data_IF_925185802852
#
_entry.id   IF_925185802852
#
_cell.length_a   1.000
_cell.length_b   1.000
_cell.length_c   1.000
_cell.angle_alpha   90.00
_cell.angle_beta   90.00
_cell.angle_gamma   90.00
#
_symmetry.space_group_name_H-M   'P 1'
#
loop_
_entity.id
_entity.type
_entity.pdbx_description
1 polymer ?
#
# COMPACT_ATOMS: atom_id res chain seq x y z
N UNK A 1 0.20 -16.04 4.17
CA UNK A 1 1.44 -17.40 3.74
C UNK A 1 2.71 -17.32 3.97
N UNK A 2 3.53 -15.80 3.59
CA UNK A 2 4.73 -15.50 4.05
C UNK A 2 4.97 -15.61 5.44
N UNK A 3 4.31 -14.66 6.27
CA UNK A 3 4.36 -14.23 8.08
C UNK A 3 4.46 -15.89 8.46
N UNK A 4 3.27 -16.89 8.05
CA UNK A 4 3.45 -18.42 8.88
C UNK A 4 4.65 -18.89 8.36
N UNK A 5 5.28 -18.43 7.23
CA UNK A 5 6.50 -19.33 7.35
C UNK A 5 8.25 -18.35 7.96
N UNK A 6 7.59 -17.33 8.59
CA UNK A 6 8.87 -16.44 8.82
C UNK A 6 9.05 -16.90 10.44
N UNK A 7 10.13 -16.19 10.96
CA UNK A 7 9.97 -16.11 12.43
C UNK A 7 9.24 -14.05 13.15
N UNK A 8 8.12 -13.73 11.84
CA UNK A 8 7.75 -12.43 12.67
C UNK A 8 6.32 -13.20 12.68
N UNK A 9 5.95 -12.36 13.55
CA UNK A 9 4.08 -12.57 13.33
C UNK A 9 3.63 -11.58 13.02
N UNK A 10 2.87 -11.57 11.72
CA UNK A 10 1.96 -10.99 10.94
C UNK A 10 0.21 -11.20 11.18
N UNK A 11 -0.60 -9.93 11.40
CA UNK A 11 -1.92 -9.86 11.90
C UNK A 11 -2.59 -9.22 11.03
N UNK A 12 -3.61 -10.08 9.99
CA UNK A 12 -4.38 -9.50 8.92
C UNK A 12 -5.60 -8.55 9.85
N UNK A 13 -5.84 -7.32 9.09
CA UNK A 13 -6.70 -6.36 9.40
C UNK A 13 -7.32 -5.37 8.44
N UNK A 14 -8.55 -4.77 8.70
CA UNK A 14 -9.43 -4.09 7.88
C UNK A 14 -10.60 -4.69 6.91
N UNK A 15 -10.37 -4.60 5.66
CA UNK A 15 -11.55 -5.36 4.71
C UNK A 15 -11.23 -7.23 4.43
N UNK A 16 -10.14 -7.29 5.29
CA UNK A 16 -9.74 -9.02 5.44
C UNK A 16 -9.19 -9.36 6.55
N UNK A 17 -10.30 -10.27 7.26
CA UNK A 17 -9.44 -10.72 8.44
C UNK A 17 -10.62 -10.27 9.41
N UNK A 18 -9.90 -9.55 10.12
CA UNK A 18 -10.58 -8.38 11.52
C UNK A 18 -10.66 -7.40 11.07
N UNK A 19 -11.27 -6.32 11.94
CA UNK A 19 -11.53 -4.70 12.01
C UNK A 19 -10.33 -4.61 12.37
N UNK A 20 -9.55 -3.46 11.77
CA UNK A 20 -8.57 -2.92 12.23
C UNK A 20 -8.35 -2.05 13.47
N UNK A 21 -9.81 -1.76 13.96
CA UNK A 21 -9.39 -1.34 15.60
C UNK A 21 -9.16 -1.87 16.53
N UNK A 22 -9.70 -3.48 16.42
CA UNK A 22 -9.73 -4.86 17.10
C UNK A 22 -8.13 -5.03 17.13
N UNK A 23 -8.12 -5.43 15.86
CA UNK A 23 -6.77 -6.19 15.64
C UNK A 23 -5.59 -5.17 16.37
N UNK A 24 -5.57 -3.57 16.29
CA UNK A 24 -4.60 -2.66 16.62
C UNK A 24 -4.35 -3.10 18.45
N UNK A 25 -5.59 -3.20 19.62
CA UNK A 25 -5.45 -3.49 20.37
C UNK A 25 -4.52 -4.57 21.30
N UNK A 26 -4.86 -5.21 20.05
CA UNK A 26 -4.51 -6.97 20.48
C UNK A 26 -3.19 -7.03 19.83
N UNK A 27 -2.46 -5.94 19.23
CA UNK A 27 -0.84 -6.06 18.63
C UNK A 27 0.03 -5.50 19.08
N UNK A 28 1.19 -6.46 19.62
CA UNK A 28 2.26 -6.03 19.93
C UNK A 28 3.38 -5.42 19.41
N UNK A 29 3.73 -4.54 19.99
CA UNK A 29 5.32 -3.83 19.54
C UNK A 29 6.05 -4.42 18.31
N UNK A 30 6.44 -5.74 18.54
CA UNK A 30 7.01 -6.87 17.78
C UNK A 30 5.92 -7.36 16.92
N UNK A 31 5.07 -7.24 16.88
CA UNK A 31 4.25 -7.69 15.94
C UNK A 31 3.88 -6.92 14.13
N UNK A 32 3.47 -7.06 12.95
CA UNK A 32 3.27 -6.34 11.89
C UNK A 32 2.03 -6.63 11.55
N UNK A 33 1.40 -5.17 11.46
CA UNK A 33 0.03 -4.87 11.04
C UNK A 33 -0.08 -5.50 9.30
N UNK A 34 -1.09 -5.98 8.58
CA UNK A 34 -1.26 -6.39 7.51
C UNK A 34 -2.52 -5.90 7.49
N UNK A 35 -3.13 -4.41 6.78
CA UNK A 35 -3.96 -3.75 6.55
C UNK A 35 -4.39 -3.36 5.37
N UNK A 36 -5.35 -4.32 4.95
CA UNK A 36 -6.33 -3.64 3.71
C UNK A 36 -7.00 -2.48 3.73
N UNK A 37 -7.11 -1.38 3.22
CA UNK A 37 -7.68 -0.11 3.00
C UNK A 37 -8.69 -0.16 1.83
N UNK A 38 -9.55 0.28 1.89
CA UNK A 38 -10.71 1.12 0.79
C UNK A 38 -9.93 2.19 0.55
N UNK A 39 -10.63 2.89 -0.70
CA UNK A 39 -10.24 4.25 -0.77
C UNK A 39 -10.94 5.53 0.28
N UNK A 40 -12.55 4.73 0.72
CA UNK A 40 -13.17 5.83 1.53
C UNK A 40 -12.60 5.19 2.95
N UNK A 41 -11.61 4.30 3.37
CA UNK A 41 -11.51 4.68 4.50
C UNK A 41 -9.90 5.26 4.22
N UNK A 42 -9.23 5.76 3.74
CA UNK A 42 -8.20 6.48 3.41
C UNK A 42 -8.94 7.73 3.36
N UNK A 43 -9.76 8.64 2.60
CA UNK A 43 -10.58 9.33 2.91
C UNK A 43 -10.30 9.79 4.19
N UNK A 44 -10.66 9.54 5.27
CA UNK A 44 -10.95 9.83 6.40
C UNK A 44 -9.57 9.63 7.53
N UNK A 45 -8.61 9.41 6.78
CA UNK A 45 -7.31 9.31 7.49
C UNK A 45 -6.56 10.50 7.88
N UNK A 46 -6.13 10.85 9.36
CA UNK A 46 -5.61 12.04 9.91
C UNK A 46 -4.13 11.46 10.24
N UNK A 47 -3.72 10.61 10.98
CA UNK A 47 -2.36 10.19 11.51
C UNK A 47 -2.13 8.75 11.00
N UNK A 48 -2.55 8.03 10.30
CA UNK A 48 -2.33 6.83 9.94
C UNK A 48 -1.06 7.12 8.83
N UNK A 49 0.06 6.54 9.36
CA UNK A 49 2.01 6.54 8.92
C UNK A 49 1.99 5.23 8.58
N UNK A 50 1.73 3.71 7.86
CA UNK A 50 2.06 3.03 7.42
C UNK A 50 3.85 3.19 7.20
N UNK A 51 4.07 2.27 7.95
CA UNK A 51 5.95 2.29 7.56
C UNK A 51 6.43 1.64 6.15
N UNK A 52 5.61 0.77 5.50
CA UNK A 52 5.65 0.11 4.32
C UNK A 52 4.00 0.28 3.43
N UNK A 53 3.14 1.11 2.58
CA UNK A 53 2.70 1.35 1.97
C UNK A 53 2.59 0.41 0.22
N UNK A 54 1.63 -0.42 0.22
CA UNK A 54 1.34 -0.73 -1.84
C UNK A 54 0.46 -0.14 -2.02
N UNK A 55 0.47 -0.35 -3.25
CA UNK A 55 -0.78 0.69 -4.37
C UNK A 55 -0.33 -0.51 -5.59
N UNK A 56 -1.26 -1.39 -5.23
CA UNK A 56 -0.79 -2.64 -6.07
C UNK A 56 -1.72 -1.95 -7.94
N UNK A 57 -2.94 -1.62 -8.04
CA UNK A 57 -3.16 -0.93 -9.33
C UNK A 57 -4.21 0.15 -9.05
N UNK A 58 -4.29 1.15 -9.65
CA UNK A 58 -5.26 1.90 -10.39
C UNK A 58 -6.45 2.22 -11.21
N UNK A 59 -7.64 1.54 -11.41
CA UNK A 59 -8.60 1.55 -12.14
C UNK A 59 -9.53 2.16 -12.17
N UNK A 60 -10.34 2.54 -13.09
CA UNK A 60 -11.80 3.17 -12.59
C UNK A 60 -12.50 2.04 -12.31
N UNK A 61 -12.89 2.39 -10.56
CA UNK A 61 -13.68 1.73 -9.85
C UNK A 61 -14.34 2.77 -8.56
N UNK A 62 -15.74 2.70 -8.67
CA UNK A 62 -16.58 3.94 -7.59
C UNK A 62 -16.61 4.95 -8.29
N UNK A 63 -16.52 4.62 -9.54
CA UNK A 63 -17.14 6.33 -9.96
C UNK A 63 -18.21 6.98 -9.46
N UNK A 64 -19.04 6.27 -9.65
CA UNK A 64 -20.32 6.72 -8.58
C UNK A 64 -20.21 7.52 -7.55
N UNK A 65 -19.22 7.12 -6.49
CA UNK A 65 -19.20 7.64 -5.41
C UNK A 65 -17.93 8.80 -5.11
N UNK A 66 -17.11 8.25 -6.27
CA UNK A 66 -16.01 9.68 -6.25
C UNK A 66 -15.57 10.51 -7.09
N UNK A 67 -16.74 10.78 -8.30
CA UNK A 67 -17.39 11.63 -8.69
C UNK A 67 -16.44 11.37 -10.47
N UNK A 68 -15.12 11.17 -10.24
CA UNK A 68 -13.89 11.16 -11.11
C UNK A 68 -12.84 10.09 -10.70
N UNK A 69 -12.33 9.76 -11.82
CA UNK A 69 -10.81 9.00 -11.69
C UNK A 69 -9.81 9.44 -11.06
N UNK A 70 -9.61 11.20 -10.97
CA UNK A 70 -8.68 11.62 -10.33
C UNK A 70 -8.86 11.51 -8.53
N UNK A 71 -9.91 12.45 -7.98
CA UNK A 71 -10.69 11.90 -7.01
C UNK A 71 -10.39 10.81 -6.30
N UNK A 72 -10.83 9.60 -7.14
CA UNK A 72 -10.29 8.01 -6.68
C UNK A 72 -8.52 7.96 -6.88
N UNK A 73 -7.93 8.42 -7.21
CA UNK A 73 -6.38 8.26 -7.17
C UNK A 73 -5.92 9.47 -5.75
N UNK A 74 -6.81 10.31 -5.94
CA UNK A 74 -6.45 11.17 -5.01
C UNK A 74 -6.69 10.36 -3.46
N UNK A 75 -7.88 9.66 -3.34
CA UNK A 75 -7.84 9.18 -2.55
C UNK A 75 -7.24 8.38 -1.76
N UNK A 76 -6.93 7.36 -2.40
CA UNK A 76 -5.63 6.33 -2.52
C UNK A 76 -4.31 6.70 -2.36
N UNK A 77 -3.86 7.80 -2.89
CA UNK A 77 -2.94 8.93 -2.11
C UNK A 77 -2.02 8.98 -1.35
N UNK A 78 -3.54 9.04 -0.53
CA UNK A 78 -3.57 9.71 0.87
C UNK A 78 -3.39 7.92 2.10
N UNK A 79 -2.60 7.09 1.39
CA UNK A 79 -1.80 6.03 2.18
C UNK A 79 -0.61 6.27 2.50
N UNK A 80 -0.05 7.20 2.07
CA UNK A 80 1.01 7.59 1.74
C UNK A 80 1.47 8.83 2.79
N UNK A 81 0.21 10.08 2.72
CA UNK A 81 0.08 11.29 3.31
C UNK A 81 0.91 11.54 3.98
N UNK A 82 1.06 10.54 5.36
CA UNK A 82 2.29 10.99 6.52
C UNK A 82 3.19 10.10 6.45
N UNK A 83 3.76 10.06 5.36
CA UNK A 83 4.95 9.34 5.35
C UNK A 83 6.13 9.91 5.51
N UNK A 84 7.40 9.59 5.46
CA UNK A 84 8.83 10.48 5.66
C UNK A 84 9.54 9.35 4.67
N UNK A 85 11.00 10.29 4.71
CA UNK A 85 11.88 9.31 3.90
C UNK A 85 12.61 8.12 4.20
N UNK A 86 12.03 7.79 5.38
CA UNK A 86 11.92 6.35 6.25
C UNK A 86 11.36 5.46 5.94
N UNK A 87 10.34 6.02 5.13
CA UNK A 87 9.20 4.97 5.01
C UNK A 87 9.48 4.39 3.67
N UNK A 88 8.00 3.46 2.88
CA UNK A 88 8.45 2.77 1.58
C UNK A 88 7.12 2.88 1.37
N UNK A 89 7.16 3.45 0.06
CA UNK A 89 6.06 2.69 -1.22
C UNK A 89 6.63 1.66 -2.28
N UNK A 90 5.49 0.55 -2.19
CA UNK A 90 5.42 -0.07 -3.22
C UNK A 90 4.70 -0.20 -4.32
N UNK A 91 4.86 0.39 -5.20
CA UNK A 91 3.71 0.39 -6.54
C UNK A 91 4.00 -0.12 -7.83
N UNK A 92 3.11 -0.39 -8.95
CA UNK A 92 3.20 -0.81 -9.91
C UNK A 92 3.82 0.59 -11.03
N UNK A 93 5.31 0.12 -11.23
CA UNK A 93 5.63 0.78 -12.38
C UNK A 93 4.96 1.34 -13.34
N UNK A 94 4.39 0.72 -14.35
CA UNK A 94 3.29 0.80 -15.42
C UNK A 94 2.78 2.10 -15.17
N UNK A 95 1.80 1.96 -13.72
CA UNK A 95 1.00 3.22 -13.41
C UNK A 95 1.45 4.31 -12.48
N UNK A 96 2.87 4.33 -12.04
CA UNK A 96 3.74 5.43 -11.24
C UNK A 96 2.94 6.37 -11.83
N UNK A 97 2.69 7.18 -12.73
CA UNK A 97 2.29 8.77 -13.08
C UNK A 97 1.30 8.72 -12.54
N UNK A 98 0.48 7.96 -12.12
CA UNK A 98 -1.05 8.13 -11.64
C UNK A 98 -0.92 8.21 -9.94
N UNK A 99 0.25 7.99 -9.35
CA UNK A 99 0.60 6.93 -8.03
C UNK A 99 1.32 8.73 -7.52
N UNK A 100 2.50 8.90 -8.06
CA UNK A 100 3.79 9.99 -7.76
C UNK A 100 2.78 11.30 -7.86
N UNK A 101 3.36 11.75 -6.83
CA UNK A 101 2.95 13.55 -6.94
C UNK A 101 4.09 14.04 -5.67
N UNK A 102 4.36 15.29 -6.54
CA UNK A 102 5.25 16.46 -5.66
C UNK A 102 5.28 16.51 -4.59
N UNK A 103 4.13 15.89 -3.51
CA UNK A 103 4.45 15.23 -1.96
C UNK A 103 4.46 14.34 -1.18
N UNK A 104 5.41 13.18 -2.38
CA UNK A 104 5.57 11.90 -2.07
C UNK A 104 7.01 11.60 -1.17
N UNK A 105 7.18 11.63 -0.11
CA UNK A 105 8.19 11.37 0.19
C UNK A 105 9.25 10.35 1.04
N UNK A 106 8.04 8.95 0.72
CA UNK A 106 8.27 7.34 0.40
C UNK A 106 9.03 7.52 -0.36
N UNK A 107 10.64 6.52 0.35
CA UNK A 107 11.34 5.60 -0.62
C UNK A 107 10.09 4.97 -1.53
N UNK A 108 10.33 4.96 -3.02
CA UNK A 108 9.84 4.02 -3.72
C UNK A 108 10.22 2.94 -4.23
N UNK A 109 9.56 1.86 -4.15
CA UNK A 109 9.99 0.71 -5.04
C UNK A 109 8.72 0.45 -6.16
N UNK A 110 9.20 0.09 -7.52
CA UNK A 110 8.58 -0.30 -7.86
C UNK A 110 8.04 -1.72 -8.58
N UNK A 111 6.99 -2.17 -8.93
CA UNK A 111 6.99 -3.64 -9.05
C UNK A 111 6.74 -3.62 -10.87
N UNK A 112 7.30 -4.29 -11.63
CA UNK A 112 6.79 -5.23 -13.06
C UNK A 112 7.25 -6.04 -13.55
N UNK A 113 5.87 -6.66 -14.06
CA UNK A 113 5.92 -8.01 -15.24
C UNK A 113 6.46 -8.13 -16.19
N UNK A 114 6.85 -6.81 -16.84
CA UNK A 114 7.54 -6.18 -18.02
C UNK A 114 9.09 -6.24 -18.35
N UNK A 115 9.04 -5.78 -17.59
CA UNK A 115 10.40 -4.76 -17.73
C UNK A 115 11.50 -5.07 -16.06
N UNK A 116 12.87 -4.88 -16.19
CA UNK A 116 13.79 -4.69 -15.11
C UNK A 116 13.15 -3.15 -14.78
N UNK A 117 13.25 -2.67 -13.14
CA UNK A 117 13.01 -2.08 -12.56
C UNK A 117 13.56 -1.40 -10.79
N UNK A 118 13.56 -0.56 -10.17
CA UNK A 118 13.69 -0.27 -9.73
C UNK A 118 13.45 -0.95 -8.02
N UNK A 119 13.37 -2.16 -7.79
CA UNK A 119 12.56 -2.95 -6.64
C UNK A 119 11.98 -4.45 -7.45
N UNK A 120 10.67 -4.47 -7.38
CA UNK A 120 10.38 -6.04 -8.20
C UNK A 120 10.41 -6.45 -9.36
N UNK A 121 10.63 -7.38 -9.80
CA UNK A 121 10.51 -8.03 -11.42
C UNK A 121 10.60 -9.23 -11.85
N UNK A 122 10.10 -9.18 -12.98
CA UNK A 122 10.41 -10.24 -13.69
C UNK A 122 11.29 -10.43 -14.42
N UNK A 123 12.38 -11.68 -14.22
CA UNK A 123 13.30 -12.14 -15.15
C UNK A 123 13.61 -13.82 -15.11
N UNK A 124 14.07 -14.17 -16.69
CA UNK A 124 13.62 -15.67 -16.30
C UNK A 124 13.06 -17.03 -15.89
N UNK A 125 11.74 -16.09 -15.61
CA UNK A 125 10.49 -16.73 -14.94
C UNK A 125 10.68 -16.36 -13.13
N UNK A 126 11.48 -15.70 -12.86
CA UNK A 126 11.70 -15.86 -11.78
C UNK A 126 11.19 -14.15 -11.36
N UNK A 127 10.82 -14.29 -9.89
CA UNK A 127 10.82 -12.95 -9.28
C UNK A 127 12.04 -12.85 -8.35
N UNK A 128 12.68 -11.19 -9.03
CA UNK A 128 13.85 -10.59 -8.60
C UNK A 128 13.73 -9.53 -7.51
N UNK A 129 14.14 -8.93 -6.87
CA UNK A 129 13.58 -7.73 -5.44
C UNK A 129 15.16 -8.12 -4.92
#
# INVERSE_FOLDING_TARGET
AMFKKSRLTGRLSGNIGYVASKVAQETSPDEYLITELSSFQLLGIEHYKPHIAIITNIYSAHLDDHESLENYQNAKRRIYKNQTEDDYLICNYHQRHLIETENLKAKTLYFSTQQEVDGIYIKDNYIVY
#
